data_IF_200166990354
#
_entry.id   IF_200166990354
#
_cell.length_a   1.000
_cell.length_b   1.000
_cell.length_c   1.000
_cell.angle_alpha   90.00
_cell.angle_beta   90.00
_cell.angle_gamma   90.00
#
_symmetry.space_group_name_H-M   'P 1'
#
loop_
_entity.id
_entity.type
_entity.pdbx_description
1 polymer ?
#
# COMPACT_ATOMS: atom_id res chain seq x y z
N UNK A 1 -11.24 -6.35 6.89
CA UNK A 1 -10.33 -4.99 7.22
C UNK A 1 -10.51 -3.94 7.27
N UNK A 2 -12.32 -3.84 6.36
CA UNK A 2 -12.62 -2.34 6.84
C UNK A 2 -13.33 -1.78 8.19
N UNK A 3 -13.57 -3.15 9.47
CA UNK A 3 -13.84 -3.09 10.60
C UNK A 3 -12.54 -2.66 11.20
N UNK A 4 -11.53 -3.50 10.80
CA UNK A 4 -10.29 -3.05 11.66
C UNK A 4 -10.02 -1.65 11.18
N UNK A 5 -9.78 -0.91 10.01
CA UNK A 5 -9.37 0.54 10.01
C UNK A 5 -10.38 1.44 10.78
N UNK A 6 -11.45 1.27 10.55
CA UNK A 6 -12.48 1.79 11.19
C UNK A 6 -11.83 2.11 12.99
N UNK A 7 -11.66 0.89 13.43
CA UNK A 7 -11.33 1.09 14.76
C UNK A 7 -10.16 1.69 15.09
N UNK A 8 -9.31 1.41 14.36
CA UNK A 8 -7.49 1.88 14.87
C UNK A 8 -7.92 3.78 14.34
N UNK A 9 -8.80 3.88 13.53
CA UNK A 9 -9.20 5.61 13.72
C UNK A 9 -10.18 6.21 14.68
N UNK A 10 -10.79 5.46 15.24
CA UNK A 10 -11.49 5.63 16.84
C UNK A 10 -10.57 6.23 17.65
N UNK A 11 -9.09 6.38 17.63
CA UNK A 11 -7.74 6.61 18.59
C UNK A 11 -7.49 7.90 17.94
N UNK A 12 -8.04 8.71 16.48
CA UNK A 12 -7.60 9.41 16.12
C UNK A 12 -6.16 9.83 15.92
N UNK A 13 -5.54 8.68 15.25
CA UNK A 13 -3.82 8.51 15.24
C UNK A 13 -3.24 9.43 13.92
N UNK A 14 -2.17 9.78 14.44
CA UNK A 14 -1.34 10.42 13.02
C UNK A 14 -0.71 9.65 11.80
N UNK A 15 -0.97 8.55 12.37
CA UNK A 15 0.05 7.50 11.65
C UNK A 15 -0.54 5.93 11.97
N UNK A 16 -0.83 5.44 10.71
CA UNK A 16 -1.27 4.29 10.69
C UNK A 16 -0.88 3.12 9.88
N UNK A 17 -0.22 2.06 10.12
CA UNK A 17 0.16 0.95 9.66
C UNK A 17 -0.84 -0.32 9.32
N UNK A 18 -0.52 -0.50 7.99
CA UNK A 18 -1.22 -1.53 7.64
C UNK A 18 -0.90 -2.88 6.76
N UNK A 19 -0.79 -3.83 7.24
CA UNK A 19 -0.32 -4.89 7.19
C UNK A 19 -0.84 -5.54 6.00
N UNK A 20 -1.06 -6.08 4.81
CA UNK A 20 -1.03 -6.99 3.69
C UNK A 20 -2.92 -6.89 4.23
N UNK A 21 -3.36 -5.35 4.04
CA UNK A 21 -4.91 -5.30 3.98
C UNK A 21 -5.61 -5.82 3.05
N UNK A 22 -5.20 -6.18 1.89
CA UNK A 22 -5.78 -7.19 0.57
C UNK A 22 -5.73 -8.48 0.82
N UNK A 23 -4.93 -9.09 1.99
CA UNK A 23 -5.05 -10.66 1.97
C UNK A 23 -6.23 -11.11 2.40
N UNK A 24 -6.37 -12.55 2.23
CA UNK A 24 -7.58 -13.15 2.18
C UNK A 24 -8.75 -12.70 1.01
N UNK A 25 -8.78 -10.98 0.34
CA UNK A 25 -9.78 -10.48 0.08
C UNK A 25 -10.55 -10.45 -0.94
N UNK A 26 -11.98 -10.52 -1.09
CA UNK A 26 -12.69 -10.71 -2.26
C UNK A 26 -11.74 -9.56 -3.05
N UNK A 27 -11.34 -10.01 -4.97
CA UNK A 27 -10.82 -8.93 -5.36
C UNK A 27 -11.62 -7.32 -5.59
N UNK A 28 -12.84 -7.85 -5.50
CA UNK A 28 -14.02 -6.84 -5.46
C UNK A 28 -13.98 -5.86 -4.53
N UNK A 29 -13.53 -6.57 -3.38
CA UNK A 29 -13.50 -5.46 -2.21
C UNK A 29 -12.46 -5.14 -1.56
N UNK A 30 -11.46 -5.37 -2.60
CA UNK A 30 -9.97 -4.98 -2.14
C UNK A 30 -9.94 -3.79 -3.02
N UNK A 31 -10.77 -3.25 -3.73
CA UNK A 31 -10.62 -1.47 -4.15
C UNK A 31 -11.20 -0.56 -3.47
N UNK A 32 -12.22 -1.31 -2.94
CA UNK A 32 -13.26 -0.59 -1.89
C UNK A 32 -11.87 -0.29 -0.82
N UNK A 33 -11.85 -1.08 -0.10
CA UNK A 33 -10.54 -0.83 0.83
C UNK A 33 -9.36 -0.11 0.22
N UNK A 34 -8.68 -0.19 -0.52
CA UNK A 34 -7.39 0.68 -1.17
C UNK A 34 -7.97 2.18 -1.39
N UNK A 35 -8.99 2.19 -1.75
CA UNK A 35 -10.25 4.05 -1.82
C UNK A 35 -10.08 4.40 -0.43
N UNK A 36 -10.74 3.56 0.46
CA UNK A 36 -10.39 3.85 1.72
C UNK A 36 -9.48 4.50 2.29
N UNK A 37 -8.04 3.56 2.16
CA UNK A 37 -7.20 3.94 2.22
C UNK A 37 -6.52 5.72 1.96
N UNK A 38 -6.75 5.58 0.51
CA UNK A 38 -6.34 6.48 -0.04
C UNK A 38 -7.84 8.09 0.74
N UNK A 39 -9.21 7.90 0.80
CA UNK A 39 -9.60 8.92 1.61
C UNK A 39 -9.16 8.95 2.67
N UNK A 40 -9.13 8.25 3.61
CA UNK A 40 -8.21 8.80 4.94
C UNK A 40 -7.07 9.23 5.04
N UNK A 41 -5.97 9.17 4.00
CA UNK A 41 -4.79 9.68 4.22
C UNK A 41 -5.19 11.07 3.46
N UNK A 42 -5.64 11.44 2.32
CA UNK A 42 -5.95 12.78 1.91
C UNK A 42 -6.97 13.29 3.03
N UNK A 43 -7.81 13.06 3.60
CA UNK A 43 -9.19 13.78 4.17
C UNK A 43 -8.64 14.00 5.82
N UNK A 44 -7.82 13.24 6.29
CA UNK A 44 -7.84 13.25 7.70
C UNK A 44 -5.99 13.57 8.00
N UNK A 45 -5.81 14.04 6.76
CA UNK A 45 -3.54 13.86 6.94
C UNK A 45 -2.97 13.08 7.48
N UNK A 46 -3.57 11.91 7.51
CA UNK A 46 -2.94 10.26 8.45
C UNK A 46 -1.52 9.78 7.54
N UNK A 47 -0.61 10.02 8.30
CA UNK A 47 0.38 9.24 7.29
C UNK A 47 0.01 7.70 7.54
N UNK A 48 0.32 6.70 6.53
CA UNK A 48 0.55 5.66 6.20
C UNK A 48 1.60 4.80 5.70
N UNK A 49 1.33 3.78 6.36
CA UNK A 49 2.72 3.24 6.15
C UNK A 49 1.61 1.76 5.57
N UNK A 50 1.86 1.15 4.35
CA UNK A 50 1.36 -0.09 3.87
C UNK A 50 1.96 -0.78 3.13
N UNK A 51 2.11 -2.08 4.26
CA UNK A 51 2.90 -3.16 3.61
C UNK A 51 1.66 -4.40 2.88
N UNK A 52 2.38 -4.61 1.67
CA UNK A 52 1.34 -5.43 0.84
C UNK A 52 2.40 -6.22 -0.08
N UNK A 53 2.34 -7.12 -0.61
CA UNK A 53 2.85 -8.11 -1.73
C UNK A 53 2.23 -8.24 -2.99
N UNK A 54 0.73 -7.27 -2.64
CA UNK A 54 0.19 -6.64 -4.09
C UNK A 54 1.46 -5.72 -5.05
N UNK A 55 2.29 -5.67 -5.61
CA UNK A 55 2.49 -4.29 -5.60
C UNK A 55 1.88 -3.37 -6.73
N UNK A 56 1.54 -4.06 -7.41
CA UNK A 56 0.56 -2.98 -8.54
C UNK A 56 -0.34 -1.95 -7.34
N UNK A 57 -1.19 -2.84 -6.47
CA UNK A 57 -1.75 -2.43 -6.08
C UNK A 57 -1.05 -1.58 -4.90
N UNK A 58 -0.29 -1.56 -4.35
CA UNK A 58 0.56 -0.74 -3.67
C UNK A 58 1.01 0.53 -4.21
N UNK A 59 1.97 0.33 -5.04
CA UNK A 59 2.15 1.65 -5.98
C UNK A 59 1.31 2.35 -6.50
N UNK A 60 -0.15 1.98 -6.88
CA UNK A 60 -1.01 3.04 -7.66
C UNK A 60 -1.45 3.76 -6.60
N UNK A 61 -1.31 3.28 -4.80
CA UNK A 61 -1.66 4.41 -3.97
C UNK A 61 -0.67 5.00 -3.62
N UNK A 62 0.46 4.96 -3.22
CA UNK A 62 1.46 5.25 -2.80
C UNK A 62 2.10 6.59 -3.41
N UNK A 63 2.66 7.05 -2.81
CA UNK A 63 3.94 8.26 -3.06
C UNK A 63 5.19 7.87 -3.08
N UNK A 64 5.58 6.77 -1.90
CA UNK A 64 7.45 6.68 -1.57
C UNK A 64 7.01 4.89 -1.54
N UNK A 65 8.13 4.25 -2.12
CA UNK A 65 8.18 2.84 -1.51
C UNK A 65 9.18 2.27 -1.39
N UNK A 66 9.36 1.14 -0.54
CA UNK A 66 10.35 0.23 -0.41
C UNK A 66 10.33 -1.20 -1.25
N UNK A 67 11.04 -1.22 -1.57
CA UNK A 67 10.81 -2.96 -2.11
C UNK A 67 11.88 -3.83 -1.07
N UNK A 68 11.52 -4.64 -0.77
CA UNK A 68 11.86 -5.37 0.37
C UNK A 68 12.35 -7.49 0.14
N UNK A 69 13.39 -7.33 0.54
CA UNK A 69 13.49 -8.78 0.18
C UNK A 69 14.53 -9.41 1.12
N UNK A 70 14.07 -10.95 1.23
CA UNK A 70 14.41 -11.46 2.75
C UNK A 70 14.71 -10.45 3.96
N UNK A 71 14.04 -9.57 4.51
CA UNK A 71 14.32 -8.47 5.21
C UNK A 71 15.16 -7.08 5.42
N UNK A 72 15.77 -7.04 3.91
CA UNK A 72 16.47 -5.68 3.48
C UNK A 72 15.68 -4.99 2.24
N UNK A 73 15.82 -4.03 2.38
CA UNK A 73 15.40 -3.25 1.38
C UNK A 73 16.94 -2.81 0.48
N UNK A 74 16.11 -3.20 -0.62
CA UNK A 74 16.87 -3.01 -2.02
C UNK A 74 17.20 -2.23 -3.13
N UNK A 75 15.46 -1.61 -2.90
CA UNK A 75 15.05 -0.69 -3.63
C UNK A 75 14.13 0.76 -2.79
N UNK A 76 14.22 1.59 -2.99
CA UNK A 76 13.49 2.85 -2.43
C UNK A 76 13.24 4.09 -3.66
N UNK A 77 12.09 4.48 -3.74
CA UNK A 77 12.20 5.28 -4.88
C UNK A 77 10.64 6.43 -4.57
N UNK A 78 10.48 7.42 -5.27
CA UNK A 78 9.17 7.58 -5.64
C UNK A 78 8.51 6.52 -6.14
N UNK A 79 6.86 6.24 -5.73
CA UNK A 79 6.31 5.03 -6.10
C UNK A 79 6.20 5.64 -7.99
N UNK A 80 6.24 6.62 -8.34
CA UNK A 80 6.15 6.42 -10.03
C UNK A 80 7.58 6.31 -10.45
N UNK A 81 8.65 6.39 -9.92
CA UNK A 81 9.57 5.76 -10.68
C UNK A 81 9.97 4.12 -10.43
N UNK A 82 9.58 3.75 -9.24
CA UNK A 82 9.29 2.36 -8.80
C UNK A 82 8.41 1.51 -10.22
N UNK A 83 7.43 1.91 -10.86
CA UNK A 83 6.27 1.29 -11.52
C UNK A 83 6.99 1.46 -12.70
N UNK A 84 8.12 2.59 -13.48
CA UNK A 84 8.61 2.88 -14.46
C UNK A 84 9.64 1.77 -14.27
N UNK A 85 10.49 1.21 -13.36
CA UNK A 85 11.64 0.57 -13.05
C UNK A 85 11.19 -0.82 -13.68
N UNK A 86 12.53 -1.11 -14.88
CA UNK A 86 12.36 -2.82 -15.09
C UNK A 86 12.49 -3.77 -14.44
N UNK A 87 13.04 -3.35 -13.27
CA UNK A 87 13.63 -4.64 -12.50
C UNK A 87 12.36 -4.77 -11.92
N UNK A 88 11.70 -3.52 -11.03
CA UNK A 88 10.36 -4.00 -10.47
C UNK A 88 9.16 -4.67 -11.17
N UNK A 89 9.47 -3.89 -12.32
CA UNK A 89 8.24 -4.49 -13.18
C UNK A 89 8.18 -5.78 -13.92
N UNK A 90 9.65 -6.09 -14.13
CA UNK A 90 10.09 -7.96 -14.00
C UNK A 90 9.97 -8.80 -13.05
N UNK A 91 10.08 -7.88 -11.94
CA UNK A 91 10.17 -8.83 -10.54
C UNK A 91 9.28 -9.08 -9.82
N UNK A 92 8.13 -7.95 -10.12
CA UNK A 92 6.92 -7.82 -8.87
C UNK A 92 5.49 -7.05 -9.43
N UNK A 93 5.48 -6.88 -11.15
CA UNK A 93 4.21 -5.79 -11.30
C UNK A 93 3.82 -7.07 -12.97
N UNK A 94 3.90 -8.14 -12.46
CA UNK A 94 3.83 -9.03 -13.68
C UNK A 94 4.16 -8.91 -15.07
N UNK A 95 5.52 -8.54 -14.94
CA UNK A 95 6.46 -8.45 -16.24
C UNK A 95 5.72 -7.38 -17.93
N UNK A 96 5.45 -6.56 -17.30
CA UNK A 96 4.63 -5.20 -18.33
C UNK A 96 5.32 -5.15 -19.35
#
# INVERSE_FOLDING_TARGET
QMLAIGRALMGRPRFLMLDEPSLGIAPLLVKAIFQQIVEINRERGITILLVEQNANLALEIATFGYVLETGRVILQDQAAALRSDPKVRSAYLGGG
#
